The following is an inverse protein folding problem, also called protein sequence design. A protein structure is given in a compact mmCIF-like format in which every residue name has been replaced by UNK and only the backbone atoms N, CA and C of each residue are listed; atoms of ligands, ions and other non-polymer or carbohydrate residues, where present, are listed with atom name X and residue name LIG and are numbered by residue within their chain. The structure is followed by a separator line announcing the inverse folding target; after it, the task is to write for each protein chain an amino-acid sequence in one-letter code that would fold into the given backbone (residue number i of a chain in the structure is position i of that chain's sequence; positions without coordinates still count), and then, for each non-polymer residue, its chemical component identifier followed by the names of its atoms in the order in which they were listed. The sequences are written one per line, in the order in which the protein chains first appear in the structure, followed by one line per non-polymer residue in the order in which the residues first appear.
data_IF_546748533436
#
_entry.id   IF_546748533436
#
_cell.length_a   1.000
_cell.length_b   1.000
_cell.length_c   1.000
_cell.angle_alpha   90.00
_cell.angle_beta   90.00
_cell.angle_gamma   90.00
#
_symmetry.space_group_name_H-M   'P 1'
#
loop_
_entity.id
_entity.type
_entity.pdbx_description
1 polymer ?
#
# COMPACT_ATOMS: atom_id res chain seq x y z
N UNK A 1 0.09 -25.21 -8.63
CA UNK A 1 -0.16 -25.99 -7.50
C UNK A 1 0.82 -26.47 -6.85
N UNK A 2 1.49 -27.47 -6.99
CA UNK A 2 2.31 -28.08 -6.28
C UNK A 2 3.42 -27.48 -6.02
N UNK A 3 4.18 -26.71 -6.48
CA UNK A 3 5.37 -25.81 -6.64
C UNK A 3 5.06 -25.16 -5.30
N UNK A 4 3.89 -24.23 -5.28
CA UNK A 4 3.78 -23.10 -4.15
C UNK A 4 4.13 -23.76 -2.59
N UNK A 5 3.69 -25.46 -2.42
CA UNK A 5 4.06 -26.08 -1.39
C UNK A 5 4.98 -26.09 -1.26
N UNK A 6 6.05 -26.44 -2.57
CA UNK A 6 7.63 -26.86 -2.57
C UNK A 6 8.27 -25.62 -2.14
N UNK A 7 7.61 -24.68 -2.03
CA UNK A 7 8.10 -23.09 -1.52
C UNK A 7 7.97 -22.81 0.04
N UNK A 8 6.90 -23.24 0.39
CA UNK A 8 6.63 -23.32 1.53
C UNK A 8 5.47 -21.73 1.75
N UNK A 9 4.91 -21.56 0.25
CA UNK A 9 4.30 -20.16 0.11
C UNK A 9 3.06 -20.00 1.27
N UNK A 10 2.73 -20.67 1.40
CA UNK A 10 1.74 -21.09 2.50
C UNK A 10 2.44 -20.07 3.95
N UNK A 11 3.55 -20.86 4.60
CA UNK A 11 4.09 -20.54 5.93
C UNK A 11 4.75 -19.11 5.44
N UNK A 12 5.22 -18.71 4.37
CA UNK A 12 5.56 -17.76 4.07
C UNK A 12 4.65 -16.65 4.42
N UNK A 13 3.48 -16.61 3.53
CA UNK A 13 1.98 -16.27 3.71
C UNK A 13 1.79 -15.27 5.30
N UNK A 14 1.71 -16.70 6.23
CA UNK A 14 1.47 -16.57 7.63
C UNK A 14 2.55 -15.67 8.07
N UNK A 15 3.99 -15.45 7.95
CA UNK A 15 5.00 -14.74 8.51
C UNK A 15 5.29 -13.33 8.15
N UNK A 16 5.07 -13.11 6.54
CA UNK A 16 4.52 -11.60 5.91
C UNK A 16 2.89 -10.96 6.34
N UNK A 17 2.03 -11.80 6.75
CA UNK A 17 1.10 -11.67 7.59
C UNK A 17 1.24 -10.57 8.97
N UNK A 18 1.74 -11.66 9.70
CA UNK A 18 2.16 -11.03 10.52
C UNK A 18 3.24 -9.74 11.06
N UNK A 19 4.15 -10.01 9.95
CA UNK A 19 5.01 -8.84 9.63
C UNK A 19 4.71 -7.20 8.91
N UNK A 20 3.45 -7.52 8.50
CA UNK A 20 2.59 -6.65 7.73
C UNK A 20 2.08 -5.81 9.06
N UNK A 21 1.54 -6.60 9.94
CA UNK A 21 0.72 -6.10 11.26
C UNK A 21 1.48 -5.17 12.01
N UNK A 22 3.03 -5.95 11.96
CA UNK A 22 3.53 -5.28 13.12
C UNK A 22 4.07 -4.28 12.62
N UNK A 23 4.73 -4.25 11.50
CA UNK A 23 5.00 -3.14 10.70
C UNK A 23 4.08 -1.63 10.56
N UNK A 24 2.42 -1.87 10.67
CA UNK A 24 1.48 -1.23 10.53
C UNK A 24 1.36 0.03 11.57
N UNK A 25 1.95 -0.04 12.82
CA UNK A 25 2.31 0.76 13.58
C UNK A 25 3.48 2.12 13.37
N UNK A 26 4.02 1.00 13.30
CA UNK A 26 5.94 1.88 12.80
C UNK A 26 5.27 3.15 11.60
N UNK A 27 4.80 2.17 10.89
CA UNK A 27 4.19 2.99 9.62
C UNK A 27 3.39 4.19 9.63
N UNK A 28 2.22 3.90 10.41
CA UNK A 28 1.50 4.93 10.50
C UNK A 28 2.46 5.99 11.27
N UNK A 29 3.24 5.67 12.51
CA UNK A 29 3.99 6.95 12.96
C UNK A 29 5.14 7.49 11.84
N UNK A 30 5.62 6.65 11.08
CA UNK A 30 6.49 7.21 10.20
C UNK A 30 5.67 8.48 9.04
N UNK A 31 4.43 8.00 8.76
CA UNK A 31 3.46 8.63 8.22
C UNK A 31 3.04 9.87 8.78
N UNK A 32 2.90 9.72 9.76
CA UNK A 32 1.89 11.12 10.77
C UNK A 32 3.62 11.73 10.75
N UNK A 33 5.05 11.55 11.58
CA UNK A 33 5.35 12.54 10.86
C UNK A 33 6.07 13.00 9.56
N UNK A 34 5.91 12.13 8.42
CA UNK A 34 6.17 12.89 7.40
C UNK A 34 4.87 13.69 6.92
N UNK A 35 3.87 13.33 7.30
CA UNK A 35 2.67 14.85 6.75
C UNK A 35 2.89 15.94 7.31
N UNK A 36 3.35 15.78 8.51
CA UNK A 36 4.04 16.56 9.68
C UNK A 36 4.99 17.77 9.35
N UNK A 37 6.04 17.15 8.70
CA UNK A 37 6.68 17.56 8.42
C UNK A 37 6.55 18.78 6.88
N UNK A 38 5.94 18.01 5.97
CA UNK A 38 5.20 18.42 4.58
C UNK A 38 4.55 19.55 5.05
N UNK A 39 3.31 19.33 6.12
CA UNK A 39 2.83 20.36 6.49
C UNK A 39 3.16 21.41 6.92
N UNK A 40 3.85 21.35 7.88
CA UNK A 40 4.90 22.16 8.70
C UNK A 40 6.08 23.37 7.55
N UNK A 41 5.88 22.88 6.13
CA UNK A 41 6.61 23.41 5.09
C UNK A 41 5.97 25.15 4.45
N UNK A 42 6.15 25.83 4.17
CA UNK A 42 5.69 27.14 3.41
C UNK A 42 5.01 26.83 2.77
N UNK A 43 5.13 25.60 1.59
CA UNK A 43 4.54 25.40 0.85
C UNK A 43 3.27 24.96 1.14
N UNK A 44 3.53 23.28 2.10
CA UNK A 44 2.64 22.93 2.60
C UNK A 44 1.30 23.72 3.26
N UNK A 45 1.65 24.54 4.10
CA UNK A 45 0.61 25.73 4.78
C UNK A 45 -0.08 26.18 3.24
N UNK A 46 0.69 26.96 2.66
CA UNK A 46 0.13 27.30 1.29
C UNK A 46 -0.76 26.46 0.70
N UNK A 47 -0.85 24.99 0.74
CA UNK A 47 -1.50 23.98 0.37
C UNK A 47 -2.74 23.49 0.87
N UNK A 48 -2.11 23.49 2.32
CA UNK A 48 -3.24 23.35 3.37
C UNK A 48 -4.38 24.42 3.61
N UNK A 49 -3.94 25.49 3.40
CA UNK A 49 -5.21 26.92 3.17
C UNK A 49 -5.42 26.97 2.10
N UNK A 50 -5.16 27.02 0.65
CA UNK A 50 -5.39 26.32 -0.70
C UNK A 50 -6.79 25.16 -0.41
N UNK A 51 -6.69 24.20 0.13
CA UNK A 51 -7.48 22.92 0.55
C UNK A 51 -8.83 23.37 1.09
N UNK A 52 -8.20 24.26 2.64
CA UNK A 52 -9.29 24.41 3.21
C UNK A 52 -10.14 25.77 2.78
N UNK A 53 -10.00 26.41 1.70
CA UNK A 53 -10.68 27.57 1.01
C UNK A 53 -11.53 26.73 -0.39
N UNK A 54 -11.06 25.46 -0.80
CA UNK A 54 -11.93 25.31 -1.82
C UNK A 54 -12.30 23.79 -1.67
N UNK A 55 -12.75 23.12 -0.69
CA UNK A 55 -13.43 22.35 0.33
C UNK A 55 -14.75 22.54 0.63
N UNK A 56 -15.94 21.71 0.44
CA UNK A 56 -17.34 21.54 1.09
C UNK A 56 -16.87 21.83 2.62
N UNK A 57 -17.66 22.65 3.30
CA UNK A 57 -18.17 22.83 4.68
C UNK A 57 -17.61 21.59 5.71
N UNK A 58 -18.63 20.75 4.69
CA UNK A 58 -19.06 19.79 5.99
C UNK A 58 -17.87 18.49 5.78
N UNK A 59 -16.53 18.51 4.95
CA UNK A 59 -15.31 18.03 4.74
C UNK A 59 -14.32 19.27 5.53
N UNK A 60 -14.93 19.99 5.35
CA UNK A 60 -13.42 21.33 6.02
C UNK A 60 -13.40 21.17 7.46
N UNK A 61 -14.43 20.73 8.20
CA UNK A 61 -14.54 20.85 9.45
C UNK A 61 -13.63 19.33 10.57
N UNK A 62 -14.19 18.70 9.41
CA UNK A 62 -13.18 17.09 10.06
C UNK A 62 -11.50 17.22 9.95
N UNK A 63 -11.34 18.07 8.51
CA UNK A 63 -9.87 17.91 8.10
C UNK A 63 -9.19 18.47 8.73
N UNK A 64 -10.03 19.83 9.43
CA UNK A 64 -9.02 21.04 10.85
C UNK A 64 -8.72 20.65 11.34
N UNK A 65 -9.96 20.04 12.18
CA UNK A 65 -9.19 19.82 13.65
C UNK A 65 -8.06 18.32 13.69
N UNK A 66 -8.13 17.38 12.40
CA UNK A 66 -6.92 16.74 12.12
C UNK A 66 -5.76 17.48 11.25
N UNK A 67 -5.45 18.70 10.91
CA UNK A 67 -4.44 19.35 10.49
C UNK A 67 -3.88 20.32 11.82
N UNK A 68 -5.04 20.25 12.60
CA UNK A 68 -4.55 21.11 14.40
C UNK A 68 -4.09 19.76 14.68
N UNK A 69 -4.51 18.81 14.65
CA UNK A 69 -3.94 17.88 15.51
C UNK A 69 -2.04 17.72 14.83
N UNK A 70 -1.68 17.84 13.29
CA UNK A 70 -0.78 17.57 12.84
C UNK A 70 0.23 18.85 13.04
N UNK A 71 -0.35 19.91 13.05
CA UNK A 71 0.45 21.04 13.54
C UNK A 71 1.36 21.39 14.67
N UNK A 72 0.51 20.85 15.97
CA UNK A 72 0.52 20.20 17.66
C UNK A 72 2.40 19.11 17.36
N UNK A 73 3.05 19.83 17.05
CA UNK A 73 4.67 18.91 16.46
C UNK A 73 4.81 18.74 18.09
N UNK A 74 5.24 17.20 17.68
CA UNK A 74 5.65 16.61 19.06
C UNK A 74 7.19 17.32 19.17
N UNK A 75 7.89 17.05 20.07
CA UNK A 75 9.14 17.44 20.88
C UNK A 75 10.11 16.68 19.19
N UNK A 76 11.13 17.24 18.48
CA UNK A 76 11.99 17.10 17.81
C UNK A 76 12.90 15.98 17.62
N UNK A 77 13.59 15.67 18.98
CA UNK A 77 13.69 14.80 19.60
C UNK A 77 13.39 12.87 19.54
N UNK A 78 12.11 13.25 20.13
CA UNK A 78 10.92 11.93 19.84
C UNK A 78 10.67 11.65 18.23
N UNK A 79 10.58 13.10 17.64
CA UNK A 79 9.94 12.88 15.87
C UNK A 79 11.42 11.68 15.26
N UNK A 80 12.28 12.49 15.41
CA UNK A 80 13.32 11.87 15.23
C UNK A 80 13.36 10.42 15.51
N UNK A 81 13.47 10.07 16.77
CA UNK A 81 13.85 8.47 17.20
C UNK A 81 12.47 7.57 16.35
N UNK A 82 11.14 8.46 16.38
CA UNK A 82 10.20 7.08 15.86
C UNK A 82 10.13 7.00 14.83
N UNK A 83 10.72 8.32 13.67
CA UNK A 83 11.56 8.14 11.90
C UNK A 83 12.33 7.50 12.16
N UNK A 84 13.17 6.93 12.96
CA UNK A 84 14.27 5.84 12.19
C UNK A 84 13.87 4.73 12.91
N UNK A 85 13.45 4.72 14.34
CA UNK A 85 12.72 3.18 14.34
C UNK A 85 11.75 2.55 13.39
N UNK A 86 10.64 3.35 13.00
CA UNK A 86 9.87 3.17 11.87
C UNK A 86 10.55 2.97 10.19
N UNK A 87 11.26 3.27 10.12
CA UNK A 87 12.13 3.30 8.91
C UNK A 87 12.78 1.61 8.88
N UNK A 88 13.83 1.43 10.51
CA UNK A 88 14.13 0.42 10.47
C UNK A 88 13.35 -0.89 10.34
N UNK A 89 11.61 -0.70 11.00
CA UNK A 89 10.83 -1.89 11.08
C UNK A 89 10.33 -1.91 9.56
N UNK A 90 9.80 -1.02 9.41
CA UNK A 90 8.91 -0.96 8.08
C UNK A 90 9.96 -1.63 7.17
N UNK A 91 10.90 -1.37 7.02
CA UNK A 91 12.25 -1.75 5.99
C UNK A 91 12.58 -3.15 6.34
N UNK A 92 12.49 -3.69 7.25
CA UNK A 92 12.49 -5.31 7.71
C UNK A 92 11.48 -5.99 7.01
N UNK A 93 9.89 -5.59 6.71
CA UNK A 93 9.01 -5.92 6.20
C UNK A 93 9.58 -6.49 4.97
N UNK A 94 10.27 -5.07 4.23
CA UNK A 94 10.39 -4.95 2.82
C UNK A 94 11.65 -6.28 2.24
N UNK A 95 12.30 -6.71 3.84
CA UNK A 95 13.55 -7.20 3.39
C UNK A 95 13.07 -8.83 3.34
N UNK A 96 11.96 -8.99 4.59
CA UNK A 96 11.02 -10.34 4.48
C UNK A 96 10.17 -10.51 2.85
N UNK A 97 9.26 -9.38 2.17
CA UNK A 97 9.35 -9.81 0.51
C UNK A 97 10.14 -10.20 -0.32
N UNK A 98 11.15 -9.56 0.05
CA UNK A 98 12.77 -9.56 -0.73
C UNK A 98 13.02 -11.37 -1.04
N UNK A 99 12.91 -11.87 0.64
CA UNK A 99 13.74 -13.18 0.34
C UNK A 99 12.84 -14.05 -0.06
N UNK A 100 11.45 -13.87 0.13
CA UNK A 100 10.23 -14.72 -0.49
C UNK A 100 10.55 -14.89 -2.42
N UNK A 101 10.75 -13.64 -2.85
CA UNK A 101 10.41 -13.32 -3.94
C UNK A 101 11.84 -13.79 -4.60
N UNK A 102 12.96 -13.91 -3.85
CA UNK A 102 14.02 -14.25 -4.35
C UNK A 102 13.92 -15.41 -4.16
N UNK A 103 13.84 -16.23 -3.39
CA UNK A 103 13.13 -17.85 -3.40
C UNK A 103 12.34 -18.12 -4.27
N UNK A 104 11.19 -17.67 -4.53
CA UNK A 104 10.78 -17.67 -5.72
C UNK A 104 11.31 -17.61 -7.08
N UNK A 105 11.69 -16.98 -7.19
CA UNK A 105 12.72 -16.47 -8.74
C UNK A 105 13.62 -17.52 -9.29
N UNK A 106 14.09 -18.16 -7.67
CA UNK A 106 15.12 -19.58 -7.53
C UNK A 106 16.48 -18.42 -7.60
N UNK A 107 17.05 -17.41 -6.96
CA UNK A 107 17.77 -16.58 -6.88
C UNK A 107 19.01 -17.31 -5.69
N UNK A 108 20.00 -17.97 -5.85
CA UNK A 108 20.87 -18.72 -5.30
C UNK A 108 22.09 -17.90 -4.72
N UNK A 109 22.48 -16.80 -5.11
CA UNK A 109 23.20 -15.45 -4.87
C UNK A 109 22.91 -14.07 -4.30
N UNK A 110 22.41 -13.50 -3.34
CA UNK A 110 21.42 -12.63 -3.03
C UNK A 110 22.79 -11.64 -2.30
N UNK A 111 23.03 -10.38 -2.71
CA UNK A 111 23.44 -9.33 -2.36
C UNK A 111 24.49 -9.75 -0.90
N UNK A 112 24.93 -8.98 -0.35
CA UNK A 112 25.80 -9.39 1.29
C UNK A 112 24.77 -8.30 2.06
N UNK A 113 24.31 -8.83 2.75
CA UNK A 113 23.14 -8.47 4.51
C UNK A 113 22.82 -6.73 4.41
N UNK A 114 24.27 -6.16 4.41
CA UNK A 114 24.57 -4.77 4.32
C UNK A 114 24.03 -4.15 3.20
N UNK A 115 24.09 -4.69 1.97
CA UNK A 115 23.21 -3.89 0.66
C UNK A 115 21.96 -4.41 0.82
N UNK A 116 21.90 -5.05 1.20
CA UNK A 116 20.04 -5.81 0.79
C UNK A 116 19.64 -4.68 1.52
N UNK A 117 19.86 -4.28 2.97
CA UNK A 117 19.26 -3.40 3.84
C UNK A 117 18.89 -2.35 3.54
N UNK A 118 20.48 -1.67 3.13
CA UNK A 118 20.12 -0.68 2.27
C UNK A 118 19.00 -0.27 1.16
N UNK A 119 19.40 -1.73 0.16
CA UNK A 119 18.20 -1.65 -0.44
C UNK A 119 16.83 -1.32 -0.21
N UNK A 120 16.02 -1.78 1.08
CA UNK A 120 14.92 -2.58 1.39
C UNK A 120 14.71 -0.84 2.05
N UNK A 121 15.79 -0.34 2.72
CA UNK A 121 15.02 1.73 3.25
C UNK A 121 14.89 1.93 2.03
N UNK A 122 15.88 1.90 0.69
CA UNK A 122 15.70 2.76 -0.33
C UNK A 122 14.57 2.54 -0.97
N UNK A 123 13.88 1.28 -1.18
CA UNK A 123 12.89 1.49 -1.78
C UNK A 123 11.58 1.40 -0.85
N UNK A 124 11.67 0.95 0.54
CA UNK A 124 10.97 1.92 1.45
C UNK A 124 10.87 3.51 1.18
N UNK A 125 11.25 3.87 1.44
CA UNK A 125 11.24 4.85 1.10
C UNK A 125 10.19 5.42 -0.53
N UNK A 126 11.04 4.95 -1.62
CA UNK A 126 10.20 4.76 -2.85
C UNK A 126 8.83 4.91 -2.82
N UNK A 127 8.63 3.63 -2.30
CA UNK A 127 7.22 3.22 -2.41
C UNK A 127 6.93 4.04 -1.53
N UNK A 128 7.16 4.37 -0.11
CA UNK A 128 6.18 5.46 0.59
C UNK A 128 5.86 7.18 -0.27
N UNK A 129 7.14 7.83 -0.64
CA UNK A 129 6.66 8.95 -1.53
C UNK A 129 5.68 8.38 -2.73
N UNK A 130 5.81 7.18 -3.10
CA UNK A 130 4.99 6.90 -4.20
C UNK A 130 3.36 6.52 -4.11
N UNK A 131 3.38 6.22 -2.60
CA UNK A 131 2.09 6.32 -1.95
C UNK A 131 1.38 7.72 -1.46
N UNK A 132 2.27 9.17 -0.69
CA UNK A 132 2.60 10.01 -0.97
C UNK A 132 1.75 10.36 -1.48
N UNK A 133 2.28 10.68 -2.80
CA UNK A 133 2.20 11.01 -4.40
C UNK A 133 0.19 10.44 -5.00
N UNK A 134 0.45 9.53 -4.61
CA UNK A 134 -1.06 9.28 -5.37
C UNK A 134 -2.05 9.01 -4.03
N UNK A 135 -1.88 9.23 -2.66
CA UNK A 135 -2.95 10.21 -1.85
C UNK A 135 -3.03 11.13 -2.09
N UNK A 136 -2.27 11.92 -2.48
CA UNK A 136 -2.12 13.87 -2.50
C UNK A 136 -2.63 13.67 -3.53
N UNK A 137 -2.91 12.79 -4.51
CA UNK A 137 -3.18 13.23 -6.34
C UNK A 137 -4.78 13.15 -5.60
N UNK A 138 -5.06 11.69 -5.81
CA UNK A 138 -6.72 11.48 -4.75
C UNK A 138 -7.22 12.63 -4.40
N UNK A 139 -6.74 13.29 -3.41
CA UNK A 139 -7.42 14.24 -2.21
C UNK A 139 -7.18 15.78 -3.50
N UNK A 140 -6.42 16.21 -4.10
CA UNK A 140 -5.99 17.29 -4.96
C UNK A 140 -6.87 17.26 -6.08
N UNK A 141 -6.64 16.33 -6.68
CA UNK A 141 -7.21 15.77 -8.07
C UNK A 141 -8.83 16.37 -8.10
N UNK A 142 -9.76 16.00 -7.33
CA UNK A 142 -11.13 16.24 -6.96
C UNK A 142 -11.24 17.66 -6.63
N UNK A 143 -10.15 18.24 -5.59
CA UNK A 143 -10.84 20.37 -5.02
C UNK A 143 -10.52 20.95 -6.55
N UNK A 144 -9.45 20.35 -6.91
CA UNK A 144 -8.79 21.30 -8.61
C UNK A 144 -10.00 21.28 -9.50
N UNK A 145 -10.52 19.63 -9.99
CA UNK A 145 -11.56 19.68 -10.91
C UNK A 145 -12.88 20.81 -10.50
N UNK A 146 -14.08 20.39 -8.95
CA UNK A 146 -14.30 21.60 -8.31
C UNK A 146 -14.04 22.59 -8.63
N UNK A 147 -12.91 23.50 -8.94
CA UNK A 147 -12.47 24.88 -8.89
C UNK A 147 -12.79 25.62 -10.46
N UNK A 148 -12.60 24.55 -11.40
CA UNK A 148 -13.45 25.01 -12.46
C UNK A 148 -15.19 24.83 -12.80
N UNK A 149 -15.59 25.82 -12.97
CA UNK A 149 -17.14 25.65 -12.99
C UNK A 149 -17.72 24.82 -14.09
N UNK A 150 -16.82 25.08 -15.25
CA UNK A 150 -17.45 24.92 -16.51
C UNK A 150 -17.41 23.08 -16.09
N UNK A 151 -15.96 22.80 -15.91
CA UNK A 151 -15.63 21.26 -15.47
C UNK A 151 -16.83 20.74 -14.71
N UNK A 152 -17.39 21.35 -13.68
CA UNK A 152 -18.64 21.29 -13.14
C UNK A 152 -19.82 20.52 -13.67
N UNK A 153 -20.24 21.69 -14.66
CA UNK A 153 -21.08 21.28 -15.52
C UNK A 153 -20.92 19.84 -16.24
N UNK A 154 -20.02 19.61 -17.04
CA UNK A 154 -19.55 18.55 -17.54
C UNK A 154 -19.50 17.17 -16.38
N UNK A 155 -18.78 17.55 -15.99
CA UNK A 155 -19.29 16.44 -14.38
C UNK A 155 -20.45 15.57 -14.18
N UNK A 156 -21.08 16.77 -13.79
CA UNK A 156 -22.51 16.61 -13.28
C UNK A 156 -23.30 15.67 -14.67
N UNK A 157 -22.94 16.10 -15.59
CA UNK A 157 -23.33 15.06 -17.01
C UNK A 157 -22.49 13.87 -17.27
N UNK A 158 -21.38 13.64 -16.72
CA UNK A 158 -21.06 12.52 -16.68
C UNK A 158 -21.22 11.85 -15.71
N UNK A 159 -21.79 11.77 -14.86
CA UNK A 159 -21.64 11.34 -13.59
C UNK A 159 -21.38 9.71 -13.32
N UNK A 160 -22.11 8.75 -14.05
CA UNK A 160 -21.98 7.55 -14.39
C UNK A 160 -20.11 7.02 -14.78
N UNK A 161 -20.34 7.79 -15.65
CA UNK A 161 -18.43 7.95 -16.19
C UNK A 161 -17.64 8.36 -15.19
N UNK A 162 -17.81 9.48 -13.98
CA UNK A 162 -16.94 9.41 -13.57
C UNK A 162 -16.87 8.61 -12.22
N UNK A 163 -17.95 7.89 -11.97
CA UNK A 163 -17.75 6.42 -10.75
C UNK A 163 -16.70 5.68 -11.45
N UNK A 164 -16.98 5.06 -12.85
CA UNK A 164 -16.25 4.32 -13.71
C UNK A 164 -14.79 4.80 -13.81
N UNK A 165 -14.15 6.16 -13.86
CA UNK A 165 -12.79 6.46 -13.97
C UNK A 165 -12.25 6.34 -12.36
N UNK A 166 -13.26 6.85 -11.42
CA UNK A 166 -12.30 6.45 -10.49
C UNK A 166 -12.55 4.92 -9.66
N UNK A 167 -13.36 3.73 -10.36
CA UNK A 167 -12.58 2.46 -10.15
C UNK A 167 -11.86 2.33 -10.54
N UNK A 168 -11.21 2.51 -12.32
CA UNK A 168 -10.56 2.52 -13.01
C UNK A 168 -9.27 3.14 -12.50
N UNK A 169 -9.08 3.98 -11.72
CA UNK A 169 -8.00 4.59 -11.54
C UNK A 169 -7.55 3.85 -10.31
N UNK A 170 -8.40 3.61 -9.07
CA UNK A 170 -7.96 2.72 -8.27
C UNK A 170 -7.43 0.79 -8.73
N UNK A 171 -7.97 0.46 -9.50
CA UNK A 171 -7.72 -0.56 -10.09
C UNK A 171 -5.69 -1.08 -10.88
N UNK A 172 -6.05 0.58 -11.55
CA UNK A 172 -4.81 1.12 -12.13
C UNK A 172 -3.65 0.95 -11.16
N UNK A 173 -3.81 1.98 -9.96
CA UNK A 173 -3.07 2.31 -8.53
C UNK A 173 -2.61 0.77 -8.41
N UNK A 174 -3.66 -0.27 -7.66
CA UNK A 174 -3.34 -1.41 -7.24
C UNK A 174 -2.87 -2.37 -8.23
N UNK A 175 -2.44 -2.21 -9.31
CA UNK A 175 -1.82 -3.24 -10.90
C UNK A 175 -0.82 -2.37 -10.24
N UNK A 176 -0.43 -0.96 -10.58
CA UNK A 176 0.89 -0.33 -10.53
C UNK A 176 1.92 -0.60 -9.47
N UNK A 177 0.81 -0.91 -8.53
CA UNK A 177 1.66 -1.38 -7.14
C UNK A 177 2.39 -2.46 -7.07
N UNK A 178 1.00 -3.64 -7.53
CA UNK A 178 1.67 -4.93 -7.37
C UNK A 178 3.11 -5.24 -8.64
N UNK A 179 2.90 -4.46 -9.42
CA UNK A 179 4.06 -4.80 -10.45
C UNK A 179 5.32 -3.87 -10.10
N UNK A 180 5.18 -3.21 -9.27
CA UNK A 180 5.91 -2.30 -8.47
C UNK A 180 7.11 -3.37 -7.75
N UNK A 181 6.08 -3.80 -6.68
CA UNK A 181 6.85 -4.54 -5.50
C UNK A 181 7.64 -5.48 -6.63
N UNK A 182 6.94 -6.46 -7.74
CA UNK A 182 7.57 -7.76 -8.56
C UNK A 182 8.81 -7.00 -9.55
N UNK A 183 8.69 -5.84 -9.54
CA UNK A 183 9.83 -5.40 -10.23
C UNK A 183 11.42 -4.97 -9.49
N UNK A 184 11.10 -3.98 -8.29
CA UNK A 184 11.69 -3.17 -7.62
C UNK A 184 12.24 -4.24 -6.58
N UNK A 185 11.81 -4.65 -6.10
CA UNK A 185 12.09 -5.83 -4.61
C UNK A 185 12.98 -7.10 -4.64
N UNK A 186 13.00 -8.08 -5.96
CA UNK A 186 13.28 -9.11 -6.02
C UNK A 186 14.68 -8.87 -6.58
N UNK A 187 15.90 -9.45 -6.43
CA UNK A 187 17.33 -9.54 -6.68
C UNK A 187 17.50 -9.85 -8.46
N UNK A 188 16.85 -9.58 -8.80
CA UNK A 188 16.76 -10.04 -10.36
C UNK A 188 16.17 -8.97 -11.21
N UNK A 189 16.73 -8.71 -12.22
CA UNK A 189 16.61 -7.95 -13.52
C UNK A 189 15.11 -8.64 -14.28
N UNK A 190 14.12 -8.46 -14.30
CA UNK A 190 13.12 -8.85 -14.73
C UNK A 190 12.41 -7.96 -15.62
N UNK A 191 12.12 -8.20 -17.40
CA UNK A 191 11.47 -7.21 -17.56
C UNK A 191 10.17 -6.76 -17.43
N UNK A 192 9.58 -5.81 -17.15
CA UNK A 192 8.43 -5.50 -16.33
C UNK A 192 7.26 -5.69 -16.93
N UNK A 193 7.21 -6.11 -18.72
CA UNK A 193 6.12 -6.84 -19.64
C UNK A 193 6.19 -8.31 -19.27
N UNK A 194 7.07 -9.11 -18.13
CA UNK A 194 6.83 -10.24 -18.29
C UNK A 194 6.41 -10.13 -16.69
N UNK A 195 6.24 -9.46 -15.77
CA UNK A 195 5.34 -9.52 -14.44
C UNK A 195 4.07 -9.14 -14.38
N UNK A 196 3.61 -8.45 -15.95
CA UNK A 196 2.15 -7.91 -15.99
C UNK A 196 1.09 -8.80 -15.65
N UNK A 197 1.37 -10.50 -16.08
CA UNK A 197 0.18 -11.15 -16.09
C UNK A 197 0.27 -11.72 -14.40
N UNK A 198 1.09 -11.88 -13.75
CA UNK A 198 1.02 -11.98 -12.15
C UNK A 198 0.55 -10.72 -11.50
N UNK A 199 0.80 -9.57 -11.72
CA UNK A 199 0.64 -8.13 -11.27
C UNK A 199 -0.94 -8.32 -11.71
N UNK A 200 -1.48 -8.26 -12.68
CA UNK A 200 -3.08 -8.55 -13.14
C UNK A 200 -3.59 -9.49 -12.03
N UNK A 201 -2.95 -10.55 -12.34
CA UNK A 201 -3.51 -11.92 -11.64
C UNK A 201 -4.11 -11.43 -10.15
N UNK A 202 -2.92 -10.77 -9.27
CA UNK A 202 -2.75 -10.41 -8.05
C UNK A 202 -4.38 -9.18 -7.90
N UNK A 203 -3.87 -8.13 -8.54
CA UNK A 203 -4.90 -6.89 -8.54
C UNK A 203 -6.16 -7.38 -8.51
N UNK A 204 -6.90 -8.45 -9.80
CA UNK A 204 -8.38 -9.65 -9.66
C UNK A 204 -8.58 -9.65 -8.49
N UNK A 205 -7.44 -11.11 -7.93
CA UNK A 205 -7.73 -11.38 -6.69
C UNK A 205 -8.07 -11.02 -5.54
N UNK A 206 -7.43 -9.65 -4.96
CA UNK A 206 -7.13 -8.94 -4.38
C UNK A 206 -8.74 -8.35 -4.14
N UNK A 207 -9.26 -7.58 -5.26
CA UNK A 207 -10.13 -6.81 -5.57
C UNK A 207 -11.46 -7.98 -5.01
N UNK A 208 -11.21 -8.97 -5.68
CA UNK A 208 -12.47 -10.09 -5.48
C UNK A 208 -12.40 -10.73 -3.95
N UNK A 209 -11.25 -10.87 -2.65
CA UNK A 209 -10.98 -11.25 -2.04
C UNK A 209 -11.79 -10.22 -1.05
N UNK A 210 -10.99 -8.97 -1.37
CA UNK A 210 -11.59 -8.11 -0.30
C UNK A 210 -12.61 -7.85 -0.29
N UNK A 211 -13.79 -8.36 -1.45
CA UNK A 211 -15.18 -7.78 -1.26
C UNK A 211 -15.81 -8.71 -1.11
N UNK A 212 -15.41 -10.28 -1.25
CA UNK A 212 -15.89 -11.22 -0.38
C UNK A 212 -15.66 -11.62 1.18
N UNK A 213 -14.29 -10.70 1.75
CA UNK A 213 -14.30 -10.34 2.71
C UNK A 213 -15.35 -9.33 3.49
N UNK A 214 -15.21 -8.31 3.16
CA UNK A 214 -16.23 -6.81 3.35
C UNK A 214 -17.83 -7.58 3.73
N UNK A 215 -18.19 -8.45 2.76
CA UNK A 215 -19.41 -9.20 2.59
C UNK A 215 -19.31 -10.18 4.04
N UNK A 216 -18.53 -10.55 4.14
CA UNK A 216 -18.20 -12.28 5.19
C UNK A 216 -18.47 -10.82 6.80
N UNK A 217 -17.66 -10.21 6.47
CA UNK A 217 -17.86 -9.71 8.03
C UNK A 217 -19.25 -8.71 8.26
N UNK A 218 -19.39 -8.25 6.98
CA UNK A 218 -20.97 -7.17 6.91
C UNK A 218 -22.07 -8.39 7.64
N UNK A 219 -21.92 -9.61 7.05
CA UNK A 219 -23.20 -10.33 7.27
C UNK A 219 -22.93 -11.10 8.79
N UNK A 220 -21.51 -11.77 9.48
CA UNK A 220 -21.50 -11.79 10.72
C UNK A 220 -20.69 -11.45 11.42
N UNK A 221 -21.65 -10.28 11.89
CA UNK A 221 -20.95 -9.55 12.97
C UNK A 221 -21.02 -9.84 14.01
N UNK A 222 -20.80 -11.07 14.13
CA UNK A 222 -20.63 -12.31 15.86
C UNK A 222 -19.13 -12.21 16.05
N UNK A 223 -17.98 -11.71 15.25
CA UNK A 223 -16.82 -11.96 15.82
C UNK A 223 -16.88 -11.07 16.83
N UNK A 224 -17.02 -9.85 17.07
CA UNK A 224 -17.39 -9.09 18.15
C UNK A 224 -17.80 -9.45 19.61
N UNK A 225 -18.90 -10.44 19.11
CA UNK A 225 -19.82 -10.87 20.35
C UNK A 225 -18.63 -12.26 20.76
N UNK A 226 -17.94 -12.93 19.92
CA UNK A 226 -17.28 -13.95 20.82
C UNK A 226 -15.88 -13.61 21.38
N UNK A 227 -15.27 -12.70 20.31
CA UNK A 227 -13.59 -12.32 20.66
C UNK A 227 -13.29 -10.91 20.71
N UNK A 228 -14.87 -10.11 21.29
CA UNK A 228 -14.45 -8.79 21.35
C UNK A 228 -13.62 -7.86 20.83
N UNK A 229 -12.93 -7.00 20.88
CA UNK A 229 -12.13 -6.57 20.49
C UNK A 229 -10.73 -7.08 19.94
N UNK A 230 -10.48 -8.43 20.02
CA UNK A 230 -9.64 -9.29 19.29
C UNK A 230 -10.04 -9.60 17.87
N UNK A 231 -11.15 -9.70 17.96
CA UNK A 231 -12.00 -10.01 16.88
C UNK A 231 -11.40 -9.11 15.24
N UNK A 232 -11.45 -8.10 15.44
CA UNK A 232 -11.12 -6.94 14.52
C UNK A 232 -9.33 -6.95 14.40
N UNK A 233 -8.46 -7.44 15.04
CA UNK A 233 -7.17 -7.50 14.89
C UNK A 233 -7.42 -9.26 13.89
N UNK A 234 -7.90 -10.55 14.60
CA UNK A 234 -8.05 -11.62 13.59
C UNK A 234 -8.60 -11.29 12.31
N UNK A 235 -9.15 -10.43 11.97
CA UNK A 235 -10.24 -10.20 10.87
C UNK A 235 -8.96 -9.45 9.83
N UNK A 236 -8.02 -8.76 10.91
CA UNK A 236 -6.71 -7.66 9.45
C UNK A 236 -5.53 -8.72 9.63
N UNK A 237 -5.68 -9.85 10.73
CA UNK A 237 -4.30 -10.57 10.13
C UNK A 237 -5.18 -11.65 8.70
N UNK A 238 -5.97 -12.00 8.92
CA UNK A 238 -6.61 -12.81 7.98
C UNK A 238 -6.67 -11.63 6.74
N UNK A 239 -7.08 -10.97 6.62
CA UNK A 239 -7.00 -9.91 5.41
C UNK A 239 -5.34 -10.06 5.18
N UNK A 240 -4.99 -9.54 6.01
CA UNK A 240 -3.15 -9.51 5.28
C UNK A 240 -2.78 -10.84 4.81
N UNK A 241 -3.15 -12.59 5.32
CA UNK A 241 -2.67 -13.70 5.23
C UNK A 241 -3.68 -13.91 3.98
N UNK A 242 -4.75 -13.63 3.36
CA UNK A 242 -5.01 -14.16 2.67
C UNK A 242 -3.99 -13.01 1.02
N UNK A 243 -4.19 -11.69 1.03
CA UNK A 243 -3.79 -10.62 0.38
C UNK A 243 -1.82 -11.63 0.24
N UNK A 244 -1.09 -11.74 1.16
CA UNK A 244 0.11 -12.67 0.76
C UNK A 244 -0.20 -13.91 0.11
N UNK A 245 -0.92 -14.08 0.34
CA UNK A 245 -1.05 -15.67 -0.47
C UNK A 245 -1.53 -15.19 -2.02
N UNK A 246 -2.42 -14.27 -2.01
CA UNK A 246 -2.71 -13.67 -3.44
C UNK A 246 -1.39 -13.22 -4.04
N UNK A 247 -0.44 -12.59 -3.27
CA UNK A 247 0.92 -11.95 -3.86
C UNK A 247 1.68 -12.75 -4.40
N UNK A 248 2.08 -14.33 -3.71
CA UNK A 248 2.75 -15.09 -3.36
C UNK A 248 2.78 -16.19 -4.66
N UNK A 249 1.28 -15.80 -5.19
CA UNK A 249 0.91 -16.74 -6.50
C UNK A 249 1.17 -16.17 -7.45
N UNK A 250 0.64 -14.47 -7.57
CA UNK A 250 0.96 -13.75 -8.64
C UNK A 250 2.80 -13.96 -8.76
N UNK A 251 3.01 -13.84 -7.89
CA UNK A 251 4.77 -14.26 -8.42
C UNK A 251 5.24 -15.93 -8.94
N UNK A 252 4.55 -16.59 -8.45
CA UNK A 252 4.61 -17.87 -9.14
C UNK A 252 4.59 -18.04 -10.23
N UNK A 253 3.22 -17.60 -10.78
CA UNK A 253 2.60 -17.43 -12.24
C UNK A 253 3.56 -16.64 -13.02
N UNK A 254 3.71 -15.38 -12.78
CA UNK A 254 5.18 -14.81 -13.21
C UNK A 254 6.14 -15.36 -13.88
N UNK A 255 6.63 -16.24 -12.77
CA UNK A 255 7.77 -17.41 -12.84
C UNK A 255 7.37 -18.58 -13.68
N UNK A 256 6.39 -19.27 -13.75
CA UNK A 256 6.13 -19.93 -14.64
C UNK A 256 5.87 -20.11 -16.25
N UNK A 257 5.34 -18.88 -16.66
CA UNK A 257 5.08 -17.83 -18.01
C UNK A 257 6.14 -17.73 -18.40
N UNK A 258 7.78 -17.20 -17.37
CA UNK A 258 9.07 -17.03 -18.06
C UNK A 258 9.69 -18.54 -17.88
N UNK A 259 9.83 -19.61 -16.84
CA UNK A 259 10.49 -20.63 -17.74
C UNK A 259 9.70 -21.31 -18.73
N UNK A 260 8.50 -20.91 -19.11
CA UNK A 260 8.07 -21.31 -20.52
C UNK A 260 8.69 -20.61 -22.00
N UNK A 261 9.04 -19.52 -21.31
CA UNK A 261 9.25 -18.45 -22.61
C UNK A 261 11.12 -18.58 -23.00
N UNK A 262 11.84 -19.41 -22.10
CA UNK A 262 13.18 -19.57 -21.98
C UNK A 262 13.27 -20.89 -22.52
N UNK A 263 12.20 -21.81 -22.73
CA UNK A 263 12.18 -23.54 -23.72
C UNK A 263 12.00 -22.96 -25.30
#
# INVERSE_FOLDING_TARGET
MVKTIDHDGIEHAGYMSFMVLLSLFPFLVFFLVATSIVGASDTGQKLIQWLLTNLPNETTSSIKVHIEYLTKVPPKSLMTLALFGSIWTVSSFVEGIRTILNRIYEIHSPPRYLVRRMLSIIQFLLISVCLFCALGALIILPAIMKHFAEINALIKALDPVWINIRYFALYSILFISALMLYYLIPNVKLKPLKLCPGAFLSTMLWVTSGRLLSSYIAKYNQLDLVYGSLGSIIATLLFFYIANIIFIYGAEFNRLLWKETVK
#
